data_IF_294557501428
#
_entry.id   IF_294557501428
#
_cell.length_a   1.000
_cell.length_b   1.000
_cell.length_c   1.000
_cell.angle_alpha   90.00
_cell.angle_beta   90.00
_cell.angle_gamma   90.00
#
_symmetry.space_group_name_H-M   'P 1'
#
loop_
_entity.id
_entity.type
_entity.pdbx_description
1 polymer ?
#
# COMPACT_ATOMS: atom_id res chain seq x y z
N UNK A 1 18.58 -1.65 -13.61
CA UNK A 1 17.62 -1.16 -12.94
C UNK A 1 17.40 0.09 -11.88
N UNK A 2 16.63 0.91 -11.94
CA UNK A 2 17.13 2.19 -11.05
C UNK A 2 16.30 2.18 -9.78
N UNK A 3 16.35 2.80 -8.34
CA UNK A 3 16.10 2.62 -6.98
C UNK A 3 15.84 4.05 -6.80
N UNK A 4 14.71 4.40 -7.01
CA UNK A 4 15.01 6.03 -6.03
C UNK A 4 14.61 6.14 -4.77
N UNK A 5 15.55 6.46 -3.71
CA UNK A 5 14.92 6.62 -2.24
C UNK A 5 14.70 7.34 -2.25
N UNK A 6 13.31 8.14 -1.47
CA UNK A 6 12.49 9.19 -0.77
C UNK A 6 13.42 9.74 0.21
N UNK A 7 13.60 10.67 0.66
CA UNK A 7 14.28 11.59 1.75
C UNK A 7 13.55 10.90 3.07
N UNK A 8 12.43 10.96 2.93
CA UNK A 8 11.63 10.46 4.47
C UNK A 8 11.22 8.51 4.19
N UNK A 9 11.97 8.18 3.74
CA UNK A 9 12.36 6.38 3.77
C UNK A 9 12.58 6.28 5.00
N UNK A 10 11.38 5.40 6.00
CA UNK A 10 10.92 4.19 5.58
C UNK A 10 9.64 4.85 5.68
N UNK A 11 9.17 5.82 5.72
CA UNK A 11 8.03 6.83 6.01
C UNK A 11 7.40 6.66 4.56
N UNK A 12 8.06 6.50 3.29
CA UNK A 12 7.64 6.39 2.07
C UNK A 12 8.43 5.46 1.42
N UNK A 13 7.70 5.05 0.20
CA UNK A 13 8.23 3.58 -0.03
C UNK A 13 9.74 4.50 -1.80
N UNK A 14 10.27 3.56 -1.60
CA UNK A 14 11.50 4.06 -2.91
C UNK A 14 10.31 3.10 -4.29
N UNK A 15 10.68 4.23 -5.45
CA UNK A 15 10.27 3.90 -6.50
C UNK A 15 11.17 3.03 -7.23
N UNK A 16 10.94 2.13 -8.44
CA UNK A 16 11.91 1.26 -8.80
C UNK A 16 11.82 1.65 -10.24
N UNK A 17 12.50 1.43 -11.15
CA UNK A 17 12.08 1.70 -12.60
C UNK A 17 12.95 0.48 -13.64
N UNK A 18 12.32 0.06 -14.31
CA UNK A 18 13.07 -0.66 -15.34
C UNK A 18 13.31 -0.03 -16.21
N UNK A 19 14.98 -0.24 -16.38
CA UNK A 19 15.38 0.47 -17.46
C UNK A 19 16.48 0.24 -18.73
N UNK A 20 16.51 -1.42 -17.93
CA UNK A 20 16.89 -2.42 -19.30
C UNK A 20 16.07 -3.24 -20.28
N UNK A 21 15.01 -2.92 -20.53
CA UNK A 21 14.34 -3.19 -21.45
C UNK A 21 13.90 -4.84 -21.18
N UNK A 22 14.24 -5.67 -20.32
CA UNK A 22 13.80 -6.84 -20.26
C UNK A 22 12.52 -7.44 -19.84
N UNK A 23 12.14 -6.20 -19.25
CA UNK A 23 10.27 -6.73 -18.16
C UNK A 23 9.62 -5.78 -19.90
N UNK A 24 8.83 -6.74 -20.40
CA UNK A 24 7.88 -5.54 -21.01
C UNK A 24 6.62 -4.67 -20.26
N UNK A 25 6.54 -3.14 -21.18
CA UNK A 25 5.92 -2.12 -20.03
C UNK A 25 4.50 -2.33 -19.80
N UNK A 26 3.75 -3.11 -19.71
CA UNK A 26 2.36 -2.91 -19.79
C UNK A 26 2.02 -3.74 -18.00
N UNK A 27 0.44 -3.48 -17.75
CA UNK A 27 -0.35 -4.12 -16.67
C UNK A 27 -0.08 -5.50 -16.65
N UNK A 28 0.14 -6.29 -17.33
CA UNK A 28 0.54 -7.95 -17.00
C UNK A 28 1.91 -8.36 -16.67
N UNK A 29 2.74 -7.57 -16.77
CA UNK A 29 3.95 -7.49 -16.00
C UNK A 29 4.25 -6.55 -15.18
N UNK A 30 3.21 -5.77 -14.29
CA UNK A 30 3.41 -4.81 -12.93
C UNK A 30 4.81 -3.86 -13.63
N UNK A 31 4.31 -3.22 -15.07
CA UNK A 31 5.14 -2.01 -15.27
C UNK A 31 4.61 -0.98 -15.94
N UNK A 32 4.47 0.14 -15.11
CA UNK A 32 3.71 1.27 -15.40
C UNK A 32 4.42 2.23 -17.03
N UNK A 33 3.83 2.72 -17.52
CA UNK A 33 4.54 3.05 -19.37
C UNK A 33 5.96 4.10 -18.75
N UNK A 34 5.66 5.04 -17.46
CA UNK A 34 7.06 5.71 -16.89
C UNK A 34 7.99 4.52 -17.13
N UNK A 35 7.62 2.84 -16.47
CA UNK A 35 8.64 2.21 -16.73
C UNK A 35 8.94 1.75 -14.64
N UNK A 36 7.80 2.71 -13.93
CA UNK A 36 8.33 2.41 -12.69
C UNK A 36 7.36 0.79 -12.15
N UNK A 37 8.10 0.20 -11.31
CA UNK A 37 7.32 -1.00 -11.29
C UNK A 37 6.27 -1.07 -10.27
N UNK A 38 5.21 -1.84 -10.16
CA UNK A 38 4.18 -1.69 -9.52
C UNK A 38 4.16 -3.44 -8.57
N UNK A 39 4.86 -2.77 -7.13
CA UNK A 39 5.03 -4.01 -6.50
C UNK A 39 4.14 -3.79 -5.42
N UNK A 40 2.60 -3.54 -5.35
CA UNK A 40 1.75 -3.62 -4.24
C UNK A 40 1.61 -2.45 -3.92
N UNK A 41 0.18 -2.71 -2.91
CA UNK A 41 -0.66 -1.12 -2.78
C UNK A 41 0.23 -0.46 -1.94
N UNK A 42 0.63 0.88 -1.71
CA UNK A 42 1.22 1.39 -1.30
C UNK A 42 2.07 1.51 1.01
N UNK A 43 0.41 1.05 0.95
CA UNK A 43 0.02 0.96 2.65
C UNK A 43 0.75 -0.87 2.99
N UNK A 44 0.65 -1.66 1.66
CA UNK A 44 0.82 -2.81 2.03
C UNK A 44 2.75 -3.19 2.49
N UNK A 45 3.21 -2.12 1.34
CA UNK A 45 4.40 -2.18 1.07
C UNK A 45 5.33 -1.46 2.11
N UNK A 46 4.63 -0.36 3.01
CA UNK A 46 5.02 0.26 4.60
C UNK A 46 4.57 -0.85 5.49
N UNK A 47 3.55 -1.93 5.44
CA UNK A 47 3.56 -2.84 6.33
C UNK A 47 4.71 -3.83 6.04
N UNK A 48 4.93 -4.08 4.82
CA UNK A 48 6.53 -4.99 4.56
C UNK A 48 7.61 -4.87 5.33
N UNK A 49 7.61 -3.09 5.06
CA UNK A 49 9.19 -3.05 5.79
C UNK A 49 9.26 -2.96 6.91
N UNK A 50 7.95 -2.43 7.36
CA UNK A 50 7.45 -1.77 9.18
C UNK A 50 8.87 -1.00 9.76
N UNK A 51 8.62 0.05 9.38
CA UNK A 51 9.39 0.92 9.54
C UNK A 51 11.05 0.96 9.44
N UNK A 52 11.86 0.01 9.34
CA UNK A 52 13.24 -0.66 8.48
C UNK A 52 13.64 0.52 7.89
N UNK A 53 14.66 1.15 8.21
CA UNK A 53 15.16 2.13 7.65
C UNK A 53 16.20 1.20 6.95
N UNK A 54 16.45 0.41 7.02
CA UNK A 54 17.26 -0.46 6.04
C UNK A 54 16.99 -1.39 5.00
N UNK A 55 17.25 -0.53 3.46
CA UNK A 55 17.01 -0.65 2.25
C UNK A 55 16.92 -1.90 2.14
N UNK A 56 17.85 -3.01 2.52
CA UNK A 56 17.94 -4.12 2.33
C UNK A 56 16.57 -4.95 2.33
N UNK A 57 15.81 -4.66 3.57
CA UNK A 57 14.46 -4.79 4.11
C UNK A 57 13.23 -4.54 2.69
N UNK A 58 13.64 -3.24 2.43
CA UNK A 58 12.77 -3.19 0.87
C UNK A 58 13.16 -4.34 0.12
N UNK A 59 14.62 -4.24 -0.19
CA UNK A 59 14.85 -5.34 -1.19
C UNK A 59 14.04 -6.68 -1.44
N UNK A 60 14.65 -7.57 0.16
CA UNK A 60 14.41 -8.85 0.53
C UNK A 60 12.58 -8.78 0.76
N UNK A 61 11.88 -7.97 1.01
CA UNK A 61 10.24 -8.20 1.08
C UNK A 61 9.58 -7.67 -0.05
N UNK A 62 10.08 -6.82 -0.47
CA UNK A 62 9.19 -6.14 -1.60
C UNK A 62 9.78 -6.49 -3.31
N UNK A 63 11.01 -6.35 -3.32
CA UNK A 63 11.49 -6.50 -4.60
C UNK A 63 11.64 -7.79 -5.09
N UNK A 64 12.52 -8.34 -4.22
CA UNK A 64 12.77 -9.97 -4.67
C UNK A 64 11.84 -10.83 -4.51
N UNK A 65 10.72 -10.52 -4.48
CA UNK A 65 9.51 -12.00 -4.65
C UNK A 65 8.93 -11.09 -5.78
N UNK A 66 8.55 -9.76 -6.32
CA UNK A 66 8.34 -9.21 -7.73
C UNK A 66 9.81 -9.95 -8.97
N UNK A 67 10.82 -9.59 -8.49
CA UNK A 67 11.83 -10.08 -9.78
C UNK A 67 11.36 -11.51 -10.01
N UNK A 68 11.42 -12.43 -8.74
CA UNK A 68 10.87 -13.74 -8.63
C UNK A 68 9.85 -14.50 -9.59
N UNK A 69 8.17 -13.61 -9.52
CA UNK A 69 7.50 -13.37 -10.13
C UNK A 69 7.17 -13.31 -11.36
N UNK A 70 8.46 -12.15 -11.58
CA UNK A 70 8.77 -12.06 -13.01
C UNK A 70 9.19 -13.01 -14.10
N UNK A 71 10.55 -12.76 -13.20
CA UNK A 71 11.23 -14.33 -14.19
C UNK A 71 10.27 -15.18 -14.32
N UNK A 72 9.78 -16.11 -12.88
CA UNK A 72 8.91 -17.11 -13.85
C UNK A 72 7.98 -16.88 -14.55
N UNK A 73 7.35 -16.03 -14.94
CA UNK A 73 6.26 -15.08 -15.85
C UNK A 73 6.48 -15.40 -17.36
N UNK A 74 7.97 -14.82 -17.40
CA UNK A 74 8.90 -14.75 -18.49
C UNK A 74 9.27 -15.75 -19.28
N UNK A 75 9.49 -16.91 -18.48
CA UNK A 75 10.11 -18.59 -18.75
C UNK A 75 9.00 -19.51 -19.22
N UNK A 76 8.05 -18.94 -18.24
CA UNK A 76 6.65 -20.14 -18.28
C UNK A 76 5.75 -19.59 -18.73
N UNK A 77 5.35 -18.30 -18.84
CA UNK A 77 3.95 -17.87 -18.54
C UNK A 77 2.82 -18.06 -17.70
N UNK A 78 2.10 -17.49 -17.77
CA UNK A 78 1.18 -17.97 -16.90
C UNK A 78 0.26 -16.90 -15.88
N UNK A 79 -0.19 -17.27 -15.01
CA UNK A 79 -0.77 -16.28 -13.78
C UNK A 79 0.27 -16.10 -13.26
N UNK A 80 0.39 -15.04 -12.27
CA UNK A 80 0.80 -14.49 -11.39
C UNK A 80 1.42 -15.54 -10.08
N UNK A 81 2.25 -15.65 -9.47
CA UNK A 81 2.07 -17.42 -9.14
C UNK A 81 2.27 -16.17 -6.99
N UNK A 82 2.10 -15.53 -6.90
CA UNK A 82 1.82 -14.71 -5.65
C UNK A 82 0.16 -14.43 -5.65
N UNK A 83 -0.63 -14.54 -6.60
CA UNK A 83 -2.04 -13.90 -6.43
C UNK A 83 -1.59 -12.53 -7.89
N UNK A 84 -2.79 -11.54 -8.14
CA UNK A 84 -2.77 -10.85 -8.50
C UNK A 84 -3.88 -9.73 -7.87
N UNK A 85 -3.29 -8.34 -7.43
CA UNK A 85 -4.30 -7.43 -7.11
C UNK A 85 -5.09 -6.85 -8.19
N UNK A 86 -6.49 -6.29 -8.33
CA UNK A 86 -6.85 -5.78 -9.86
C UNK A 86 -6.31 -4.78 -9.56
N UNK A 87 -5.97 -3.50 -10.82
CA UNK A 87 -5.21 -2.36 -11.72
C UNK A 87 -5.56 -1.51 -11.04
N UNK A 88 -5.04 -0.51 -10.51
CA UNK A 88 -5.32 1.06 -10.85
C UNK A 88 -6.26 1.22 -8.84
N UNK A 89 -7.50 1.83 -9.07
CA UNK A 89 -7.56 2.90 -7.58
C UNK A 89 -8.97 0.95 -6.58
N UNK A 90 -9.45 0.17 -7.65
CA UNK A 90 -10.48 -0.78 -7.55
C UNK A 90 -9.12 -1.49 -6.43
N UNK A 91 -7.79 -2.43 -6.87
CA UNK A 91 -7.25 -3.12 -6.39
C UNK A 91 -6.62 -2.15 -4.90
N UNK A 92 -6.19 -1.10 -5.26
CA UNK A 92 -5.85 -0.30 -4.04
C UNK A 92 -6.95 -0.69 -2.57
N UNK A 93 -8.22 -0.44 -3.58
CA UNK A 93 -9.28 0.16 -2.00
C UNK A 93 -9.39 -1.58 -1.55
N UNK A 94 -9.29 -2.93 -2.44
CA UNK A 94 -9.77 -4.04 -2.14
C UNK A 94 -8.36 -5.10 -1.03
N UNK A 95 -7.36 -4.66 -1.52
CA UNK A 95 -6.06 -4.57 -0.55
C UNK A 95 -6.43 -3.95 0.86
N UNK A 96 -6.77 -2.62 0.43
CA UNK A 96 -7.17 -1.72 1.77
C UNK A 96 -7.97 -2.21 2.59
N UNK A 97 -9.17 -2.67 1.61
CA UNK A 97 -10.43 -3.43 2.56
C UNK A 97 -9.57 -4.57 3.32
N UNK A 98 -8.85 -5.21 2.92
CA UNK A 98 -8.29 -6.82 3.36
C UNK A 98 -7.19 -6.34 4.59
N UNK A 99 -6.50 -5.20 4.33
CA UNK A 99 -5.63 -4.66 5.52
C UNK A 99 -6.07 -4.14 7.21
N UNK A 100 -7.32 -3.63 6.51
CA UNK A 100 -8.52 -2.93 7.83
C UNK A 100 -8.94 -3.86 8.15
N UNK A 101 -9.41 -5.15 7.53
CA UNK A 101 -11.01 -5.98 7.77
C UNK A 101 -12.28 -5.25 7.84
N UNK A 102 -12.04 -4.30 6.48
CA UNK A 102 -13.19 -3.70 6.28
C UNK A 102 -14.40 -4.06 4.82
N UNK A 103 -15.25 -4.08 4.80
CA UNK A 103 -15.95 -4.89 3.67
C UNK A 103 -16.19 -3.30 2.62
N UNK A 104 -16.53 -2.34 2.74
CA UNK A 104 -17.21 -1.74 2.73
C UNK A 104 -16.02 -0.35 1.95
N UNK A 105 -15.64 0.08 0.69
CA UNK A 105 -15.15 1.05 0.00
C UNK A 105 -15.35 2.56 1.09
N UNK A 106 -16.49 2.86 1.47
CA UNK A 106 -17.48 4.26 2.11
C UNK A 106 -16.27 3.84 3.54
N UNK A 107 -16.17 2.67 3.88
CA UNK A 107 -15.75 2.49 5.32
C UNK A 107 -13.75 2.53 5.46
N UNK A 108 -13.12 2.14 4.19
CA UNK A 108 -11.64 1.90 3.85
C UNK A 108 -11.38 4.28 3.90
N UNK A 109 -11.90 4.51 2.81
CA UNK A 109 -11.96 6.27 2.75
C UNK A 109 -11.67 6.80 4.39
N UNK A 110 -13.64 6.51 5.23
CA UNK A 110 -13.67 6.65 6.49
C UNK A 110 -11.93 6.35 7.46
N UNK A 111 -11.46 4.94 7.07
CA UNK A 111 -10.38 4.77 8.00
C UNK A 111 -9.07 5.76 7.45
N UNK A 112 -8.97 5.83 6.39
CA UNK A 112 -8.05 6.77 5.88
C UNK A 112 -7.84 8.20 6.38
N UNK A 113 -9.43 8.95 6.16
CA UNK A 113 -9.59 9.85 6.89
C UNK A 113 -9.65 9.96 8.25
N UNK A 114 -9.47 9.01 9.07
CA UNK A 114 -9.18 8.88 10.62
C UNK A 114 -7.68 8.80 10.71
N UNK A 115 -7.02 8.17 9.51
CA UNK A 115 -5.78 8.40 9.48
C UNK A 115 -4.89 9.28 9.70
N UNK A 116 -5.71 10.08 8.17
CA UNK A 116 -5.06 11.68 8.04
C UNK A 116 -5.28 12.48 8.90
N UNK A 117 -5.84 12.50 10.28
CA UNK A 117 -5.84 13.38 11.21
C UNK A 117 -5.55 13.00 12.88
N UNK A 118 -5.05 13.91 13.03
CA UNK A 118 -5.19 13.65 14.91
C UNK A 118 -5.81 13.04 15.29
N UNK A 119 -4.88 11.64 16.11
CA UNK A 119 -5.89 10.78 16.99
C UNK A 119 -6.56 11.16 17.96
N UNK A 120 -6.27 12.19 18.64
CA UNK A 120 -8.04 12.42 19.70
C UNK A 120 -8.64 13.09 18.79
N UNK A 121 -8.94 13.70 17.62
CA UNK A 121 -9.85 14.09 16.65
C UNK A 121 -10.68 12.52 16.29
N UNK A 122 -9.84 12.38 15.46
CA UNK A 122 -9.96 10.77 15.03
C UNK A 122 -11.22 9.71 15.88
N UNK A 123 -10.56 10.02 17.07
CA UNK A 123 -11.48 9.03 18.00
C UNK A 123 -12.58 9.79 18.31
N UNK A 124 -13.46 11.14 18.11
CA UNK A 124 -14.36 11.58 18.33
C UNK A 124 -15.18 10.97 17.46
N UNK A 125 -15.02 10.64 16.29
CA UNK A 125 -15.82 10.45 15.12
C UNK A 125 -16.27 8.75 15.09
N UNK A 126 -17.18 8.60 13.93
CA UNK A 126 -18.00 7.78 14.03
C UNK A 126 -16.68 6.34 13.67
N UNK A 127 -16.86 5.06 14.49
CA UNK A 127 -16.06 4.21 13.84
C UNK A 127 -16.42 3.75 12.36
N UNK A 128 -15.71 3.58 11.51
CA UNK A 128 -15.21 2.64 9.99
C UNK A 128 -15.50 1.99 10.36
N UNK A 129 -15.58 0.63 11.20
CA UNK A 129 -16.28 -0.26 11.48
C UNK A 129 -17.23 -0.63 11.25
N UNK A 130 -18.62 0.15 11.23
CA UNK A 130 -19.68 0.39 10.94
C UNK A 130 -20.38 -0.02 12.47
N UNK A 131 -19.60 -0.48 13.28
CA UNK A 131 -19.94 -0.77 14.82
C UNK A 131 -21.23 0.55 16.02
N UNK A 132 -21.70 1.59 15.14
CA UNK A 132 -22.22 2.55 15.75
C UNK A 132 -21.67 3.31 16.87
N UNK A 133 -20.27 2.82 16.89
CA UNK A 133 -19.76 3.83 18.43
C UNK A 133 -18.59 4.74 17.80
N UNK A 134 -18.09 5.75 18.54
CA UNK A 134 -16.87 6.49 18.49
C UNK A 134 -16.08 6.01 18.37
N UNK A 135 -15.01 6.19 17.22
CA UNK A 135 -13.73 5.26 16.90
C UNK A 135 -13.14 4.94 18.35
N UNK A 136 -13.06 6.15 19.24
CA UNK A 136 -12.26 6.11 20.45
C UNK A 136 -13.16 5.08 21.48
N UNK A 137 -13.85 4.79 21.48
CA UNK A 137 -14.51 3.81 21.94
C UNK A 137 -14.77 2.25 21.13
N UNK A 138 -14.23 2.00 20.25
CA UNK A 138 -14.26 0.65 19.62
C UNK A 138 -12.71 -0.10 19.74
N UNK A 139 -12.62 -1.27 20.18
CA UNK A 139 -11.43 -1.54 19.97
C UNK A 139 -10.27 -1.40 18.04
N UNK A 140 -11.32 -0.92 17.27
CA UNK A 140 -10.70 -0.69 15.71
C UNK A 140 -9.91 0.43 15.53
N UNK A 141 -9.97 1.12 17.22
CA UNK A 141 -8.89 2.46 17.11
C UNK A 141 -7.28 1.39 17.21
N UNK A 142 -7.03 0.25 18.33
CA UNK A 142 -5.86 -0.01 18.28
C UNK A 142 -5.20 -0.08 16.96
N UNK A 143 -6.06 -1.16 15.75
CA UNK A 143 -5.75 -1.32 14.71
C UNK A 143 -5.45 0.18 13.66
N UNK A 144 -5.89 0.94 14.02
CA UNK A 144 -5.70 1.68 12.92
C UNK A 144 -4.19 2.97 13.75
N UNK A 145 -3.93 2.96 15.19
CA UNK A 145 -2.91 3.51 15.92
C UNK A 145 -1.57 2.51 15.68
N UNK A 146 -1.52 1.14 15.11
CA UNK A 146 -0.65 0.70 14.28
C UNK A 146 -0.22 1.25 13.11
N UNK A 147 -1.47 1.57 12.15
CA UNK A 147 -1.05 2.10 10.88
C UNK A 147 0.04 3.48 11.27
N UNK A 148 -0.46 4.37 12.31
CA UNK A 148 0.02 5.80 12.46
C UNK A 148 1.49 5.90 12.56
N UNK A 149 1.82 4.66 13.02
CA UNK A 149 3.08 4.48 12.96
C UNK A 149 4.14 4.18 11.47
N UNK A 150 3.34 3.89 10.98
CA UNK A 150 4.39 3.47 9.89
C UNK A 150 3.90 5.24 9.01
N UNK A 151 3.49 5.63 8.74
CA UNK A 151 3.53 7.05 8.00
C UNK A 151 2.76 8.21 8.71
N UNK A 152 3.03 9.67 8.28
CA UNK A 152 2.50 10.76 9.10
C UNK A 152 1.00 11.13 8.55
N UNK A 153 0.69 11.84 9.40
CA UNK A 153 -0.96 12.04 8.86
C UNK A 153 -1.39 12.35 7.37
N UNK A 154 -0.07 13.15 6.70
CA UNK A 154 0.13 13.75 5.42
C UNK A 154 0.59 13.06 4.55
N UNK A 155 0.59 11.70 4.51
CA UNK A 155 0.79 10.64 4.21
C UNK A 155 -0.47 9.84 3.55
N UNK A 156 -1.55 9.44 5.16
CA UNK A 156 -2.64 9.29 4.71
C UNK A 156 -3.56 9.92 3.84
N UNK A 157 -3.52 11.11 4.19
CA UNK A 157 -4.41 12.41 3.24
C UNK A 157 -4.33 11.98 1.78
N UNK A 158 -2.56 11.65 1.35
CA UNK A 158 -2.45 11.73 0.10
C UNK A 158 -2.94 10.39 -0.29
N UNK A 159 -3.29 9.29 0.27
CA UNK A 159 -4.01 8.30 0.10
C UNK A 159 -5.09 8.21 -0.28
N UNK A 160 -5.92 8.86 0.44
CA UNK A 160 -7.21 9.22 0.35
C UNK A 160 -7.79 9.77 -1.04
N UNK A 161 -7.19 10.97 -1.45
CA UNK A 161 -7.28 11.66 -2.02
C UNK A 161 -7.06 10.97 -3.54
N UNK A 162 -6.10 9.91 -3.66
CA UNK A 162 -5.50 9.01 -5.15
C UNK A 162 -6.68 8.07 -5.35
N UNK A 163 -7.91 7.76 -4.02
CA UNK A 163 -9.29 6.87 -3.65
C UNK A 163 -10.39 7.22 -4.09
N UNK A 164 -10.48 8.68 -4.13
CA UNK A 164 -11.73 9.49 -4.20
C UNK A 164 -11.94 10.47 -5.37
N UNK A 165 -10.70 10.68 -6.10
CA UNK A 165 -10.63 11.08 -7.27
C UNK A 165 -10.67 10.31 -8.59
#
# INVERSE_FOLDING_TARGET
>A
MEIIIPENFPHAIPILKEIGGKIPRNGNYHVNPDGSLCLGSPLRLLLKINNSSDLSTFIDKCLVPYLYAISYKLKYGGNWIFGELAHGEEGIIDDYSNIFGLKERSQVVQALNMLGVKKRIANKNPCPCGCGKKLGNCSFHNKLNKYRELAPTSWFKKQKLNIVN
#
